data_IF_369334103521
#
_entry.id   IF_369334103521
#
_cell.length_a   1.000
_cell.length_b   1.000
_cell.length_c   1.000
_cell.angle_alpha   90.00
_cell.angle_beta   90.00
_cell.angle_gamma   90.00
#
_symmetry.space_group_name_H-M   'P 1'
#
loop_
_entity.id
_entity.type
_entity.pdbx_description
1 polymer ?
#
# COMPACT_ATOMS: atom_id res chain seq x y z
N UNK A 1 -7.63 -4.83 7.88
CA UNK A 1 -7.54 -5.21 6.29
C UNK A 1 -8.52 -6.34 5.87
N UNK A 2 -9.04 -6.62 5.00
CA UNK A 2 -10.24 -7.37 4.26
C UNK A 2 -10.04 -7.86 2.56
N UNK A 3 -9.52 -8.54 1.79
CA UNK A 3 -9.99 -9.18 0.89
C UNK A 3 -10.78 -8.62 0.06
N UNK A 4 -11.11 -7.35 -0.89
CA UNK A 4 -12.47 -7.40 -1.94
C UNK A 4 -12.39 -8.24 -3.07
N UNK A 5 -11.55 -7.64 -3.60
CA UNK A 5 -10.93 -8.51 -5.07
C UNK A 5 -9.97 -8.79 -5.24
N UNK A 6 -9.58 -10.13 -6.35
CA UNK A 6 -8.22 -10.73 -6.95
C UNK A 6 -8.47 -10.88 -8.08
N UNK A 7 -7.35 -10.18 -9.18
CA UNK A 7 -7.72 -10.27 -10.69
C UNK A 7 -6.45 -10.54 -11.41
N UNK A 8 -6.10 -11.23 -12.33
CA UNK A 8 -5.17 -11.29 -12.99
C UNK A 8 -5.50 -10.51 -14.17
N UNK A 9 -4.19 -9.60 -14.88
CA UNK A 9 -4.35 -9.13 -15.93
C UNK A 9 -2.98 -9.34 -16.93
N UNK A 10 -3.25 -10.47 -17.72
CA UNK A 10 -1.94 -11.06 -18.46
C UNK A 10 -1.07 -11.60 -17.74
N UNK A 11 0.53 -11.08 -17.03
CA UNK A 11 1.05 -11.56 -16.41
C UNK A 11 1.30 -11.10 -15.12
N UNK A 12 0.04 -9.74 -14.77
CA UNK A 12 0.04 -9.23 -13.37
C UNK A 12 -1.09 -9.20 -12.65
N UNK A 13 -1.07 -9.65 -11.31
CA UNK A 13 -1.64 -9.87 -10.41
C UNK A 13 -1.73 -9.12 -9.69
N UNK A 14 -3.52 -8.17 -9.16
CA UNK A 14 -3.74 -7.06 -8.48
C UNK A 14 -4.89 -7.53 -7.14
N UNK A 15 -4.60 -6.94 -6.02
CA UNK A 15 -4.95 -7.28 -4.84
C UNK A 15 -5.96 -5.96 -4.71
N UNK A 16 -6.86 -5.86 -4.26
CA UNK A 16 -8.24 -4.66 -3.69
C UNK A 16 -7.95 -5.31 -2.32
N UNK A 17 -7.89 -4.61 -1.14
CA UNK A 17 -8.22 -4.35 0.35
C UNK A 17 -8.90 -3.33 0.83
N UNK A 18 -9.78 -3.95 1.51
CA UNK A 18 -10.50 -2.88 2.50
C UNK A 18 -9.32 -2.34 3.68
N UNK A 19 -9.54 -1.07 4.05
CA UNK A 19 -8.66 -1.17 5.12
C UNK A 19 -9.22 0.72 5.71
N UNK A 20 -9.12 1.43 6.73
CA UNK A 20 -9.39 2.68 7.17
C UNK A 20 -7.89 3.06 7.55
N UNK A 21 -7.02 3.55 6.15
CA UNK A 21 -5.77 4.22 5.51
C UNK A 21 -5.93 5.61 6.05
N UNK A 22 -7.09 6.52 6.36
CA UNK A 22 -7.84 7.74 6.76
C UNK A 22 -7.72 8.07 8.03
N UNK A 23 -7.13 9.31 7.62
CA UNK A 23 -7.88 9.66 9.44
C UNK A 23 -8.30 11.23 9.27
N UNK A 24 -8.88 11.88 10.67
CA UNK A 24 -9.84 12.96 10.35
C UNK A 24 -8.89 13.94 10.40
N UNK A 25 -9.51 15.12 9.88
CA UNK A 25 -8.01 16.73 9.86
C UNK A 25 -9.21 17.49 9.67
N UNK A 26 -8.86 18.94 9.87
CA UNK A 26 -9.84 19.91 9.92
C UNK A 26 -10.43 20.56 8.79
N UNK A 27 -9.60 19.98 7.48
CA UNK A 27 -10.11 19.87 6.09
C UNK A 27 -10.26 18.62 5.79
N UNK A 28 -10.63 18.01 6.15
CA UNK A 28 -11.42 16.57 5.88
C UNK A 28 -10.31 15.05 5.88
N UNK A 29 -10.72 14.71 5.51
CA UNK A 29 -10.04 13.31 5.25
C UNK A 29 -8.30 13.44 4.85
N UNK A 30 -7.31 12.91 5.62
CA UNK A 30 -6.02 12.99 5.03
C UNK A 30 -5.38 11.39 5.18
N UNK A 31 -4.44 11.27 4.74
CA UNK A 31 -3.57 9.72 5.02
C UNK A 31 -3.27 9.57 6.08
N UNK A 32 -3.28 8.55 6.48
CA UNK A 32 -3.17 7.97 8.12
C UNK A 32 -1.78 7.44 8.20
N UNK A 33 -0.87 8.26 8.29
CA UNK A 33 1.18 8.40 8.46
C UNK A 33 1.19 7.65 9.78
N UNK A 34 0.21 7.69 10.96
CA UNK A 34 1.25 6.83 11.73
C UNK A 34 1.32 4.85 11.36
N UNK A 35 2.46 4.36 12.15
CA UNK A 35 3.18 3.30 11.30
C UNK A 35 2.41 1.70 12.25
N UNK A 36 1.26 2.19 12.97
CA UNK A 36 1.16 0.52 14.12
C UNK A 36 0.37 -0.09 12.92
N UNK A 37 0.31 0.19 11.73
CA UNK A 37 -0.55 -0.54 11.03
C UNK A 37 0.72 -1.21 9.48
N UNK A 38 1.81 -0.61 9.72
CA UNK A 38 2.73 -1.14 8.56
C UNK A 38 3.16 -2.74 8.64
N UNK A 39 3.11 -2.99 9.72
CA UNK A 39 3.06 -4.17 10.22
C UNK A 39 2.47 -5.76 9.48
N UNK A 40 1.14 -4.89 9.77
CA UNK A 40 -0.02 -6.07 9.45
C UNK A 40 -0.18 -5.74 7.62
N UNK A 41 0.37 -4.21 6.98
CA UNK A 41 0.18 -4.19 5.92
C UNK A 41 1.45 -4.83 5.08
N UNK A 42 2.53 -5.16 5.53
CA UNK A 42 3.75 -6.08 5.42
C UNK A 42 3.90 -7.48 5.41
N UNK A 43 2.90 -8.31 6.62
CA UNK A 43 2.16 -9.29 6.40
C UNK A 43 1.32 -9.55 5.21
N UNK A 44 0.40 -9.14 4.99
CA UNK A 44 -0.19 -9.16 3.82
C UNK A 44 0.36 -9.32 2.85
N UNK A 45 1.05 -8.58 2.53
CA UNK A 45 1.69 -8.25 0.96
C UNK A 45 2.70 -9.60 0.88
N UNK A 46 3.48 -9.81 1.94
CA UNK A 46 4.14 -11.10 1.82
C UNK A 46 3.82 -12.17 1.30
N UNK A 47 2.35 -12.74 1.97
CA UNK A 47 1.61 -13.59 2.10
C UNK A 47 1.00 -13.93 0.48
N UNK A 48 0.80 -12.41 0.18
CA UNK A 48 0.09 -12.75 -1.23
C UNK A 48 1.03 -13.10 -2.78
N UNK A 49 2.42 -13.01 -2.34
CA UNK A 49 3.45 -13.07 -3.30
C UNK A 49 3.69 -14.72 -3.05
N UNK A 50 3.40 -15.17 -4.20
CA UNK A 50 3.97 -16.72 -4.54
C UNK A 50 5.55 -17.00 -4.82
N UNK A 51 6.04 -17.90 -4.39
CA UNK A 51 7.10 -18.64 -4.52
C UNK A 51 7.22 -19.09 -6.16
N UNK A 52 6.08 -19.41 -6.63
CA UNK A 52 6.12 -20.47 -7.51
C UNK A 52 6.17 -19.21 -9.27
N UNK A 53 6.01 -18.07 -8.80
CA UNK A 53 5.68 -16.87 -9.96
C UNK A 53 6.40 -16.37 -10.20
N UNK A 54 7.76 -16.58 -10.15
CA UNK A 54 9.04 -15.79 -10.21
C UNK A 54 8.88 -14.82 -11.34
N UNK A 55 8.30 -14.38 -12.28
CA UNK A 55 7.59 -13.10 -13.64
C UNK A 55 6.53 -12.41 -12.93
N UNK A 56 6.08 -12.61 -11.83
CA UNK A 56 4.78 -11.66 -12.01
C UNK A 56 5.07 -10.41 -11.30
N UNK A 57 4.56 -9.18 -11.97
CA UNK A 57 4.26 -8.30 -11.39
C UNK A 57 2.91 -8.08 -10.53
N UNK A 58 3.18 -8.17 -9.20
CA UNK A 58 1.99 -7.59 -7.99
C UNK A 58 1.15 -6.22 -8.23
N UNK A 59 0.51 -5.91 -7.63
CA UNK A 59 -0.33 -4.93 -7.04
C UNK A 59 -1.13 -4.98 -5.94
N UNK A 60 -0.52 -4.16 -5.38
CA UNK A 60 -1.58 -4.32 -3.70
C UNK A 60 -2.46 -2.88 -3.85
N UNK A 61 -3.80 -2.62 -3.65
CA UNK A 61 -4.43 -1.70 -3.61
C UNK A 61 -5.37 -1.17 -2.28
N UNK A 62 -5.21 -0.40 -1.65
CA UNK A 62 -5.58 -0.10 0.14
C UNK A 62 -6.47 0.92 -0.22
N UNK A 63 -7.84 0.67 0.66
CA UNK A 63 -8.84 2.06 0.75
C UNK A 63 -10.27 1.42 1.71
N UNK A 64 -10.58 2.39 1.60
CA UNK A 64 -12.16 1.86 2.48
C UNK A 64 -12.88 1.79 1.35
N UNK A 65 -12.68 2.05 0.44
CA UNK A 65 -14.08 0.94 -0.52
C UNK A 65 -13.12 1.29 -2.21
N UNK A 66 -13.56 0.18 -3.41
CA UNK A 66 -13.06 -0.14 -3.92
C UNK A 66 -12.78 1.65 -5.24
N UNK A 67 -13.38 2.36 -5.14
CA UNK A 67 -13.77 3.95 -5.72
C UNK A 67 -13.32 5.03 -4.86
N UNK A 68 -12.18 4.31 -3.86
CA UNK A 68 -11.19 5.17 -3.18
C UNK A 68 -10.13 4.54 -2.52
N UNK A 69 -9.15 3.85 -3.65
CA UNK A 69 -8.12 3.72 -3.46
C UNK A 69 -7.06 4.35 -3.15
N UNK A 70 -6.35 4.42 -1.66
CA UNK A 70 -5.71 5.70 -1.65
C UNK A 70 -4.22 5.15 -1.90
N UNK A 71 -3.43 4.32 -1.08
CA UNK A 71 -2.56 3.21 -1.03
C UNK A 71 -2.22 2.45 -2.41
N UNK A 72 -1.33 2.24 -3.54
CA UNK A 72 -0.77 1.46 -3.91
C UNK A 72 0.69 0.86 -3.71
N UNK A 73 0.42 -0.33 -3.56
CA UNK A 73 2.04 -0.77 -3.45
C UNK A 73 2.39 -1.86 -4.23
N UNK A 74 3.72 -1.97 -5.24
CA UNK A 74 3.70 -2.82 -6.85
C UNK A 74 5.16 -3.60 -6.39
N UNK A 75 5.42 -4.65 -6.44
CA UNK A 75 6.13 -5.41 -6.51
C UNK A 75 6.59 -6.14 -7.99
N UNK A 76 7.89 -6.17 -7.94
CA UNK A 76 8.48 -6.30 -9.78
C UNK A 76 9.97 -6.52 -9.39
N UNK A 77 10.24 -7.03 -10.06
CA UNK A 77 12.00 -7.65 -10.14
C UNK A 77 12.85 -7.37 -8.44
N UNK A 78 12.01 -8.04 -7.68
CA UNK A 78 12.28 -7.92 -6.03
C UNK A 78 12.57 -6.56 -5.61
N UNK A 79 11.89 -5.31 -6.14
CA UNK A 79 11.31 -4.20 -5.79
C UNK A 79 10.47 -3.60 -5.76
N UNK A 80 10.09 -3.12 -4.71
CA UNK A 80 8.91 -2.38 -4.32
C UNK A 80 8.70 -1.08 -4.47
N UNK A 81 7.51 -0.76 -5.29
CA UNK A 81 6.57 0.80 -5.35
C UNK A 81 5.93 1.09 -4.54
N UNK A 82 5.87 2.63 -4.14
CA UNK A 82 4.69 3.14 -3.42
C UNK A 82 4.23 3.85 -4.01
N UNK A 83 2.85 4.12 -4.34
CA UNK A 83 1.92 5.29 -4.64
C UNK A 83 1.02 5.65 -3.56
N UNK A 84 0.80 6.56 -3.45
CA UNK A 84 -0.13 7.36 -2.45
C UNK A 84 -0.77 8.58 -2.99
N UNK A 85 -1.96 8.15 -2.98
CA UNK A 85 -2.56 9.15 -3.76
C UNK A 85 -3.68 10.38 -2.91
N UNK A 86 -2.92 11.42 -2.27
CA UNK A 86 -3.48 12.43 -1.33
C UNK A 86 -3.68 13.61 -2.18
N UNK A 87 -4.99 14.41 -1.16
CA UNK A 87 -5.66 15.60 -1.65
C UNK A 87 -4.39 16.73 -1.34
N UNK A 88 -4.47 17.95 -2.43
CA UNK A 88 -3.53 18.87 -2.40
C UNK A 88 -2.86 19.61 -1.35
N UNK A 89 -4.13 19.74 -0.30
CA UNK A 89 -3.52 19.90 1.33
C UNK A 89 -3.35 19.16 2.01
N UNK A 90 -3.35 17.82 1.90
CA UNK A 90 -2.77 16.76 2.46
C UNK A 90 -1.01 16.89 2.58
N UNK A 91 -1.02 16.86 0.76
CA UNK A 91 0.12 16.95 0.63
C UNK A 91 1.24 17.90 1.37
N UNK A 92 0.47 19.55 0.93
CA UNK A 92 1.14 20.40 1.56
C UNK A 92 1.03 20.71 2.70
N UNK A 93 0.41 20.09 3.82
CA UNK A 93 0.93 20.09 5.18
C UNK A 93 1.37 18.98 5.64
N UNK A 94 1.51 17.46 5.26
CA UNK A 94 2.11 16.11 5.18
C UNK A 94 2.96 15.94 4.81
N UNK A 95 3.49 16.26 3.42
CA UNK A 95 4.15 15.64 2.45
C UNK A 95 5.77 14.74 3.33
N UNK A 96 6.76 15.42 4.67
CA UNK A 96 7.19 14.86 5.57
C UNK A 96 6.96 13.48 6.00
N UNK A 97 5.86 13.74 6.39
CA UNK A 97 5.29 12.29 7.32
C UNK A 97 5.42 11.58 6.55
N UNK A 98 4.50 11.89 5.20
CA UNK A 98 4.15 10.77 4.39
C UNK A 98 5.51 9.97 3.72
N UNK A 99 6.23 10.45 3.29
CA UNK A 99 7.49 10.09 3.13
C UNK A 99 8.21 9.13 3.63
N UNK A 100 8.26 9.96 5.04
CA UNK A 100 8.83 9.44 6.59
C UNK A 100 8.13 7.05 6.36
N UNK A 101 6.75 7.83 6.43
CA UNK A 101 5.84 6.84 6.74
C UNK A 101 6.11 5.27 5.29
N UNK A 102 5.95 6.21 3.92
CA UNK A 102 6.72 5.07 3.07
C UNK A 102 7.62 4.65 2.77
N UNK A 103 9.28 5.18 3.84
CA UNK A 103 10.23 4.66 3.48
C UNK A 103 10.35 3.98 4.49
N UNK A 104 9.46 4.18 6.10
CA UNK A 104 9.10 2.35 6.98
C UNK A 104 8.70 1.70 6.35
N UNK A 105 7.80 1.91 5.50
CA UNK A 105 7.09 0.20 4.62
C UNK A 105 8.12 -0.22 3.92
N UNK A 106 8.71 0.22 3.09
CA UNK A 106 9.92 -0.20 2.00
C UNK A 106 10.93 -0.93 2.89
N UNK A 107 11.45 -0.18 3.99
CA UNK A 107 12.72 -0.72 4.76
C UNK A 107 12.11 -2.47 5.19
N UNK A 108 10.79 -2.29 5.57
CA UNK A 108 10.30 -3.84 6.31
C UNK A 108 9.52 -4.39 5.29
N UNK A 109 9.47 -4.06 4.08
CA UNK A 109 9.07 -4.91 2.88
C UNK A 109 10.47 -5.37 2.41
N UNK A 110 11.64 -4.78 2.55
CA UNK A 110 12.80 -5.39 2.53
C UNK A 110 14.07 -6.45 3.06
N UNK A 111 13.21 -5.79 4.63
CA UNK A 111 14.10 -6.82 5.62
C UNK A 111 13.59 -7.95 5.65
N UNK A 112 11.96 -8.34 5.40
CA UNK A 112 11.26 -9.49 5.61
C UNK A 112 11.36 -10.22 4.61
N UNK A 113 11.85 -9.82 3.26
CA UNK A 113 12.09 -10.87 2.18
C UNK A 113 13.27 -11.24 2.26
N UNK A 114 14.53 -10.45 3.02
CA UNK A 114 16.18 -11.13 2.90
C UNK A 114 16.01 -12.39 3.98
#
# INVERSE_FOLDING_TARGET
MTLLAHETYGESQHFWYQESILQEHDYGLIFNHHQDWIDNLVKIILSDISPDNDTSDYFWYFGPKLENMVLMVRYKDNHFDIQINVKDFDFALHLDLIKDWKEALLMKLQEEQS
#
